data_IF_396037843337
#
_entry.id   IF_396037843337
#
_cell.length_a   1.000
_cell.length_b   1.000
_cell.length_c   1.000
_cell.angle_alpha   90.00
_cell.angle_beta   90.00
_cell.angle_gamma   90.00
#
_symmetry.space_group_name_H-M   'P 1'
#
loop_
_entity.id
_entity.type
_entity.pdbx_description
1 polymer ?
#
# COMPACT_ATOMS: atom_id res chain seq x y z
N UNK A 1 -18.19 -9.35 -5.63
CA UNK A 1 -17.35 -9.23 -4.22
C UNK A 1 -16.88 -7.65 -3.43
N UNK A 2 -16.96 -6.69 -4.47
CA UNK A 2 -15.81 -5.97 -4.06
C UNK A 2 -17.70 -4.96 -3.64
N UNK A 3 -18.79 -5.06 -4.27
CA UNK A 3 -20.25 -4.30 -3.83
C UNK A 3 -20.32 -5.07 -2.62
N UNK A 4 -20.11 -6.09 -1.49
CA UNK A 4 -20.74 -6.56 -0.90
C UNK A 4 -19.68 -6.25 0.28
N UNK A 5 -18.32 -5.93 0.17
CA UNK A 5 -17.45 -5.22 0.82
C UNK A 5 -17.71 -3.96 1.25
N UNK A 6 -18.22 -3.08 0.19
CA UNK A 6 -18.44 -1.40 0.35
C UNK A 6 -19.43 -1.27 1.06
N UNK A 7 -20.38 -2.31 1.00
CA UNK A 7 -21.74 -2.29 1.93
C UNK A 7 -21.70 -2.47 3.44
N UNK A 8 -20.93 -3.36 3.25
CA UNK A 8 -20.49 -3.32 4.77
C UNK A 8 -19.60 -2.59 5.58
N UNK A 9 -18.74 -1.85 4.85
CA UNK A 9 -17.62 -1.03 5.22
C UNK A 9 -18.57 0.55 5.55
N UNK A 10 -19.36 0.99 4.41
CA UNK A 10 -20.52 1.94 4.81
C UNK A 10 -21.48 1.83 5.85
N UNK A 11 -21.74 0.30 5.95
CA UNK A 11 -22.64 -0.24 7.66
C UNK A 11 -22.03 0.30 8.31
N UNK A 12 -20.60 -0.34 8.33
CA UNK A 12 -19.89 -0.35 9.92
C UNK A 12 -19.48 1.23 9.86
N UNK A 13 -19.48 1.97 9.32
CA UNK A 13 -19.56 3.53 9.14
C UNK A 13 -20.59 4.24 9.97
N UNK A 14 -21.92 3.60 9.26
CA UNK A 14 -22.96 3.98 9.61
C UNK A 14 -23.72 3.62 11.51
N UNK A 15 -23.26 2.78 11.84
CA UNK A 15 -23.16 2.29 13.37
C UNK A 15 -21.94 3.05 13.91
N UNK A 16 -20.90 3.13 13.22
CA UNK A 16 -19.85 3.76 14.60
C UNK A 16 -20.39 5.55 14.55
N UNK A 17 -21.50 5.78 13.48
CA UNK A 17 -21.39 7.28 13.19
C UNK A 17 -22.72 6.96 14.31
N UNK A 18 -23.59 6.61 14.25
CA UNK A 18 -24.77 6.57 15.48
C UNK A 18 -24.66 6.19 16.88
N UNK A 19 -23.05 5.62 17.30
CA UNK A 19 -22.92 5.31 18.00
C UNK A 19 -22.01 6.90 18.43
N UNK A 20 -21.03 7.59 17.93
CA UNK A 20 -20.49 8.51 18.48
C UNK A 20 -22.02 9.94 18.54
N UNK A 21 -22.70 9.52 17.91
CA UNK A 21 -23.57 10.63 17.74
C UNK A 21 -24.42 10.88 19.12
N UNK A 22 -24.50 9.46 19.47
CA UNK A 22 -25.57 9.00 20.90
C UNK A 22 -24.90 9.31 21.96
N UNK A 23 -23.00 9.39 21.79
CA UNK A 23 -22.42 9.28 23.20
C UNK A 23 -22.55 11.18 23.55
N UNK A 24 -22.76 11.75 22.26
CA UNK A 24 -22.80 13.09 22.98
C UNK A 24 -23.63 13.55 23.05
N UNK A 25 -25.26 12.97 22.71
CA UNK A 25 -26.21 13.23 23.26
C UNK A 25 -26.52 13.13 24.47
N UNK A 26 -26.32 12.00 24.60
CA UNK A 26 -26.81 10.77 26.11
C UNK A 26 -25.61 10.58 27.08
N UNK A 27 -24.38 11.23 26.55
CA UNK A 27 -23.41 10.40 27.69
C UNK A 27 -22.94 9.56 27.22
N UNK A 28 -23.10 8.38 26.56
CA UNK A 28 -23.21 7.19 26.47
C UNK A 28 -21.51 6.45 26.65
N UNK A 29 -21.50 5.93 28.31
CA UNK A 29 -19.83 5.49 28.36
C UNK A 29 -19.94 4.65 27.70
N UNK A 30 -18.50 3.55 28.02
CA UNK A 30 -18.31 2.42 27.77
C UNK A 30 -19.01 1.15 27.62
N UNK A 31 -19.65 0.98 28.96
CA UNK A 31 -20.72 0.36 28.94
C UNK A 31 -21.77 -0.24 28.05
N UNK A 32 -21.99 1.42 27.49
CA UNK A 32 -23.09 0.71 26.38
C UNK A 32 -22.82 -0.31 25.04
N UNK A 33 -21.62 0.20 24.72
CA UNK A 33 -20.77 -0.49 23.97
C UNK A 33 -20.63 -2.24 23.66
N UNK A 34 -20.87 -3.03 25.37
CA UNK A 34 -20.74 -3.85 25.83
C UNK A 34 -22.46 -4.33 25.55
N UNK A 35 -23.60 -3.61 25.95
CA UNK A 35 -25.07 -3.93 25.66
C UNK A 35 -25.38 -3.96 24.11
N UNK A 36 -25.06 -2.49 23.22
CA UNK A 36 -25.07 -2.87 22.32
C UNK A 36 -24.81 -3.61 21.74
N UNK A 37 -23.30 -4.51 21.72
CA UNK A 37 -23.01 -5.78 20.87
C UNK A 37 -24.18 -7.19 21.27
N UNK A 38 -24.08 -7.36 22.40
CA UNK A 38 -25.38 -8.14 23.03
C UNK A 38 -26.23 -8.21 22.13
N UNK A 39 -27.20 -7.09 22.29
CA UNK A 39 -28.36 -6.48 21.86
C UNK A 39 -28.22 -7.30 19.92
N UNK A 40 -27.55 -6.80 19.20
CA UNK A 40 -26.62 -7.04 17.92
C UNK A 40 -26.59 -8.32 17.86
N UNK A 41 -26.11 -9.02 18.17
CA UNK A 41 -25.99 -10.19 18.60
C UNK A 41 -26.92 -11.43 18.98
N UNK A 42 -27.52 -10.78 19.77
CA UNK A 42 -29.21 -11.40 20.14
C UNK A 42 -29.83 -11.52 19.01
N UNK A 43 -30.05 -10.32 17.82
CA UNK A 43 -30.87 -10.31 16.62
C UNK A 43 -30.40 -10.71 16.17
N UNK A 44 -28.95 -10.49 15.87
CA UNK A 44 -28.64 -11.27 14.05
C UNK A 44 -27.45 -12.21 14.96
N UNK A 45 -27.91 -13.20 15.16
CA UNK A 45 -26.74 -14.66 16.10
C UNK A 45 -25.65 -15.00 15.11
N UNK A 46 -26.56 -15.29 13.64
CA UNK A 46 -25.35 -15.18 12.45
C UNK A 46 -24.66 -14.38 12.13
N UNK A 47 -24.60 -13.88 12.52
CA UNK A 47 -23.41 -12.21 12.60
C UNK A 47 -21.85 -12.24 13.91
N UNK A 48 -21.07 -12.59 12.84
CA UNK A 48 -19.84 -13.10 14.07
C UNK A 48 -19.28 -11.20 14.35
N UNK A 49 -19.74 -10.38 13.28
CA UNK A 49 -19.00 -8.88 13.27
C UNK A 49 -19.24 -8.10 14.12
N UNK A 50 -20.30 -8.58 15.15
CA UNK A 50 -20.75 -7.40 16.30
C UNK A 50 -20.41 -7.84 17.23
N UNK A 51 -18.98 -8.04 17.54
CA UNK A 51 -18.55 -8.22 18.59
C UNK A 51 -18.19 -6.80 19.38
N UNK A 52 -18.28 -6.86 21.02
CA UNK A 52 -17.56 -5.43 21.44
C UNK A 52 -16.15 -5.34 20.71
N UNK A 53 -15.50 -5.85 20.74
CA UNK A 53 -13.86 -5.05 19.93
C UNK A 53 -14.19 -4.19 18.74
N UNK A 54 -15.17 -5.53 17.66
CA UNK A 54 -15.16 -4.93 16.10
C UNK A 54 -16.49 -3.63 16.57
N UNK A 55 -17.45 -3.52 17.24
CA UNK A 55 -18.04 -2.14 17.74
C UNK A 55 -17.00 -0.91 17.75
N UNK A 56 -16.13 -1.15 18.71
CA UNK A 56 -15.20 -0.18 19.32
C UNK A 56 -14.78 0.63 17.76
N UNK A 57 -14.26 -0.70 16.89
CA UNK A 57 -13.42 -0.39 15.83
C UNK A 57 -14.61 0.23 15.06
N UNK A 58 -15.96 0.18 14.65
CA UNK A 58 -16.93 0.58 13.85
C UNK A 58 -16.74 2.18 14.30
N UNK A 59 -17.29 2.63 15.63
CA UNK A 59 -16.99 3.91 16.28
C UNK A 59 -15.49 4.55 15.92
N UNK A 60 -14.74 3.99 16.08
CA UNK A 60 -12.87 4.67 15.78
C UNK A 60 -12.69 4.82 14.35
N UNK A 61 -13.62 3.87 13.48
CA UNK A 61 -13.61 4.00 12.04
C UNK A 61 -14.07 5.64 11.50
N UNK A 62 -15.56 6.04 12.53
CA UNK A 62 -16.33 6.77 12.54
C UNK A 62 -16.03 8.04 12.45
N UNK A 63 -14.96 8.10 13.57
CA UNK A 63 -14.14 9.45 13.98
C UNK A 63 -12.98 9.83 13.56
N UNK A 64 -12.34 8.44 12.91
CA UNK A 64 -11.33 8.89 12.31
C UNK A 64 -11.41 9.55 10.42
N UNK A 65 -12.63 8.91 10.32
CA UNK A 65 -13.48 9.46 8.89
C UNK A 65 -14.36 10.18 8.31
N UNK A 66 -14.58 11.50 9.21
CA UNK A 66 -15.32 11.85 9.65
C UNK A 66 -16.62 12.63 8.42
N UNK A 67 -16.34 12.59 7.00
CA UNK A 67 -16.24 12.73 5.57
C UNK A 67 -16.63 11.30 5.25
N UNK A 68 -17.79 10.93 4.95
CA UNK A 68 -18.93 9.97 4.16
C UNK A 68 -18.69 9.67 2.66
N UNK A 69 -17.93 11.23 2.29
CA UNK A 69 -17.65 11.01 0.12
C UNK A 69 -16.29 9.58 0.40
N UNK A 70 -15.39 10.21 1.58
CA UNK A 70 -13.89 9.55 1.24
C UNK A 70 -14.15 8.36 1.63
N UNK A 71 -15.33 7.82 2.60
CA UNK A 71 -15.46 6.29 2.73
C UNK A 71 -16.13 5.22 1.41
N UNK A 72 -17.24 6.11 0.86
CA UNK A 72 -17.88 6.21 -0.29
C UNK A 72 -16.53 5.40 -1.58
N UNK A 73 -15.91 6.25 -1.30
CA UNK A 73 -14.94 6.63 -2.64
C UNK A 73 -13.51 6.17 -2.45
N UNK A 74 -12.91 5.79 -1.28
CA UNK A 74 -11.45 5.38 -0.75
C UNK A 74 -11.65 3.95 -0.12
N UNK A 75 -12.07 3.85 1.23
CA UNK A 75 -11.77 3.22 2.14
C UNK A 75 -12.75 1.92 2.03
N UNK A 76 -14.21 2.24 1.51
CA UNK A 76 -14.84 1.16 0.99
C UNK A 76 -14.18 0.41 0.11
N UNK A 77 -13.61 0.52 -0.73
CA UNK A 77 -12.51 -0.77 -1.88
C UNK A 77 -11.77 -1.41 -1.21
N UNK A 78 -11.83 -1.19 0.22
CA UNK A 78 -10.56 -2.07 0.64
C UNK A 78 -11.07 -2.83 2.03
N UNK A 79 -10.74 -4.23 2.15
CA UNK A 79 -11.37 -4.90 3.09
C UNK A 79 -11.01 -4.38 4.72
N UNK A 80 -12.14 -4.71 5.20
CA UNK A 80 -12.24 -4.35 6.75
C UNK A 80 -10.91 -4.48 7.75
N UNK A 81 -9.94 -5.95 7.77
CA UNK A 81 -8.93 -5.61 7.94
C UNK A 81 -8.18 -4.55 8.01
N UNK A 82 -7.73 -4.18 6.53
CA UNK A 82 -6.59 -3.18 6.24
C UNK A 82 -7.49 -2.41 6.74
N UNK A 83 -9.06 -2.12 6.86
CA UNK A 83 -8.92 -0.60 7.48
C UNK A 83 -8.61 -0.52 8.52
N UNK A 84 -9.00 -1.32 9.40
CA UNK A 84 -8.61 -1.47 10.86
C UNK A 84 -6.79 -1.31 11.16
N UNK A 85 -6.12 -1.71 10.21
CA UNK A 85 -4.74 -1.65 9.79
C UNK A 85 -4.01 0.02 9.98
N UNK A 86 -5.13 0.73 9.48
CA UNK A 86 -4.85 2.22 9.00
C UNK A 86 -5.54 2.66 10.23
N UNK A 87 -6.07 2.40 10.68
CA UNK A 87 -6.83 3.19 11.95
C UNK A 87 -5.29 2.88 13.16
N UNK A 88 -4.69 1.70 12.89
CA UNK A 88 -4.05 1.24 14.57
C UNK A 88 -2.84 1.81 14.12
N UNK A 89 -2.22 1.88 13.00
CA UNK A 89 -0.73 2.27 12.46
C UNK A 89 -0.61 3.60 12.27
N UNK A 90 -1.50 4.52 11.53
CA UNK A 90 -1.11 6.00 11.26
C UNK A 90 -2.11 6.79 11.94
N UNK A 91 -1.47 7.91 12.25
CA UNK A 91 -1.99 8.98 13.25
C UNK A 91 -2.82 10.16 12.64
N UNK A 92 -2.53 10.37 11.78
CA UNK A 92 -3.10 11.30 10.37
C UNK A 92 -4.12 11.32 9.34
N UNK A 93 -5.48 11.71 9.27
CA UNK A 93 -5.95 12.03 7.87
C UNK A 93 -5.43 11.46 6.49
N UNK A 94 -4.27 12.04 6.41
CA UNK A 94 -3.52 12.18 4.92
C UNK A 94 -2.63 11.30 5.00
N UNK A 95 -2.30 11.28 5.75
CA UNK A 95 -1.31 9.47 5.51
C UNK A 95 -2.48 8.29 5.43
N UNK A 96 -3.33 7.89 6.24
CA UNK A 96 -4.48 7.31 5.85
C UNK A 96 -5.12 7.03 4.76
N UNK A 97 -5.21 8.13 4.02
CA UNK A 97 -5.71 8.65 2.63
C UNK A 97 -4.77 7.86 1.70
N UNK A 98 -3.64 8.69 1.77
CA UNK A 98 -2.18 8.11 0.90
C UNK A 98 -2.02 6.64 0.68
N UNK A 99 -1.76 5.70 2.31
CA UNK A 99 -1.76 4.23 2.31
C UNK A 99 -2.85 3.47 1.82
N UNK A 100 -4.54 4.40 2.17
CA UNK A 100 -5.63 3.94 1.23
C UNK A 100 -5.62 4.04 -0.47
N UNK A 101 -5.14 4.97 -0.76
CA UNK A 101 -5.01 4.95 -2.15
C UNK A 101 -3.75 4.03 -2.86
N UNK A 102 -2.68 3.95 -2.19
CA UNK A 102 -1.82 2.88 -2.63
C UNK A 102 -1.89 1.55 -3.07
N UNK A 103 -2.76 1.16 -1.46
CA UNK A 103 -3.05 0.05 -1.16
C UNK A 103 -4.10 -0.46 -2.55
N UNK A 104 -5.03 0.40 -3.27
CA UNK A 104 -6.02 0.52 -3.95
C UNK A 104 -5.19 0.15 -5.34
N UNK A 105 -4.43 0.55 -5.16
CA UNK A 105 -4.05 1.30 -6.69
C UNK A 105 -2.56 0.34 -6.84
N UNK A 106 -1.87 -0.67 -5.61
CA UNK A 106 -1.10 -2.03 -5.96
C UNK A 106 -1.83 -3.19 -6.02
N UNK A 107 -3.03 -2.90 -5.32
CA UNK A 107 -3.66 -3.97 -4.90
C UNK A 107 -2.85 -4.62 -3.58
N UNK A 108 -1.96 -4.07 -2.64
CA UNK A 108 -1.56 -4.42 -1.36
C UNK A 108 -2.78 -5.25 -0.70
N UNK A 109 -1.94 -6.51 -0.28
CA UNK A 109 -2.58 -6.99 0.97
C UNK A 109 -1.91 -6.55 1.91
N UNK A 110 -2.90 -7.03 3.00
CA UNK A 110 -2.89 -6.39 4.61
C UNK A 110 -1.32 -6.29 5.12
N UNK A 111 -0.73 -7.56 4.79
CA UNK A 111 0.51 -7.83 5.10
C UNK A 111 1.91 -6.66 4.50
N UNK A 112 1.84 -6.72 3.15
CA UNK A 112 2.38 -5.78 2.19
C UNK A 112 2.30 -4.37 2.67
N UNK A 113 1.01 -4.13 3.05
CA UNK A 113 0.64 -2.52 3.65
C UNK A 113 1.52 -2.72 4.80
N UNK A 114 1.02 -2.98 5.33
CA UNK A 114 2.11 -3.68 7.11
C UNK A 114 3.28 -2.98 7.02
N UNK A 115 3.93 -3.85 6.10
CA UNK A 115 5.53 -3.65 5.23
C UNK A 115 5.63 -1.89 4.70
N UNK A 116 4.84 -1.47 4.18
CA UNK A 116 4.88 -0.13 3.42
C UNK A 116 5.10 0.55 4.64
N UNK A 117 4.31 0.65 5.66
CA UNK A 117 4.09 1.64 6.42
C UNK A 117 5.03 1.19 7.45
N UNK A 118 5.86 0.48 7.85
CA UNK A 118 6.66 -0.29 8.90
C UNK A 118 8.15 0.50 8.12
N UNK A 119 8.42 0.71 6.72
CA UNK A 119 9.26 1.28 5.76
C UNK A 119 8.99 2.67 5.70
N UNK A 120 8.40 3.50 6.01
CA UNK A 120 8.03 4.86 5.90
C UNK A 120 8.17 4.84 4.78
N UNK A 121 7.04 4.47 3.39
CA UNK A 121 7.09 4.74 2.24
C UNK A 121 6.56 6.03 1.98
N UNK A 122 5.66 6.22 2.70
CA UNK A 122 4.99 8.41 2.46
C UNK A 122 6.57 8.89 2.73
N UNK A 123 6.95 8.96 3.61
CA UNK A 123 8.67 9.61 3.51
C UNK A 123 9.68 9.94 2.72
N UNK A 124 9.49 8.41 1.89
CA UNK A 124 10.45 8.48 1.27
C UNK A 124 9.94 8.37 -0.19
N UNK A 125 8.77 8.19 -0.70
CA UNK A 125 8.36 8.96 -1.78
C UNK A 125 8.80 10.09 -2.13
N UNK A 126 9.20 10.60 -3.46
CA UNK A 126 9.46 11.70 -4.15
C UNK A 126 11.10 12.26 -3.83
N UNK A 127 11.69 11.25 -2.91
CA UNK A 127 13.31 11.56 -2.41
C UNK A 127 14.15 10.58 -3.32
N UNK A 128 13.98 10.42 -4.21
CA UNK A 128 14.69 9.33 -4.86
C UNK A 128 15.82 10.44 -5.38
N UNK A 129 17.39 10.22 -5.19
CA UNK A 129 18.28 10.97 -5.19
C UNK A 129 18.83 10.26 -6.78
N UNK A 130 18.36 11.15 -7.56
CA UNK A 130 19.35 10.84 -9.10
C UNK A 130 19.92 11.94 -9.77
N UNK A 131 20.96 11.64 -10.55
CA UNK A 131 22.05 12.73 -11.41
C UNK A 131 21.14 12.62 -12.47
N UNK A 132 20.09 12.76 -13.12
CA UNK A 132 19.45 13.05 -14.40
C UNK A 132 19.53 14.45 -14.69
N UNK A 133 19.50 15.45 -14.10
CA UNK A 133 19.82 16.91 -14.39
C UNK A 133 21.32 17.08 -14.61
N UNK A 134 22.06 16.15 -14.49
CA UNK A 134 23.35 16.95 -14.46
C UNK A 134 24.09 16.30 -15.47
N UNK A 135 23.63 14.95 -15.88
CA UNK A 135 24.43 13.29 -16.41
C UNK A 135 23.67 13.86 -18.12
N UNK A 136 22.31 14.58 -18.03
CA UNK A 136 21.53 14.38 -18.89
C UNK A 136 20.96 15.66 -19.29
N UNK A 137 20.78 15.74 -21.47
CA UNK A 137 20.19 16.89 -21.15
C UNK A 137 18.72 17.06 -21.12
N UNK A 138 18.45 18.23 -21.04
CA UNK A 138 16.85 18.48 -19.95
C UNK A 138 15.83 17.79 -20.22
N UNK A 139 15.55 17.58 -21.82
CA UNK A 139 14.82 16.86 -22.71
C UNK A 139 14.81 15.47 -22.21
N UNK A 140 16.37 14.41 -21.85
CA UNK A 140 16.08 13.77 -21.81
C UNK A 140 16.34 13.37 -20.14
N UNK A 141 16.24 14.27 -19.38
CA UNK A 141 16.40 13.98 -17.77
C UNK A 141 14.89 14.45 -17.23
N UNK A 142 13.83 15.06 -18.10
CA UNK A 142 12.67 14.82 -17.96
C UNK A 142 11.87 13.97 -18.40
N UNK A 143 12.29 12.99 -19.14
CA UNK A 143 12.00 12.36 -20.08
C UNK A 143 12.22 11.06 -18.63
N UNK A 144 13.46 10.60 -18.29
CA UNK A 144 13.73 9.66 -17.07
C UNK A 144 12.85 9.69 -16.31
N UNK A 145 13.05 11.51 -15.73
CA UNK A 145 12.28 11.21 -14.44
C UNK A 145 10.56 10.77 -14.41
N UNK A 146 9.67 10.43 -15.89
CA UNK A 146 8.62 10.40 -16.08
C UNK A 146 8.48 9.19 -16.07
N UNK A 147 9.93 8.54 -16.68
CA UNK A 147 9.82 6.89 -16.74
C UNK A 147 10.38 5.83 -15.42
N UNK A 148 11.02 6.63 -14.96
CA UNK A 148 11.71 5.88 -14.14
C UNK A 148 10.30 5.73 -12.51
N UNK A 149 10.17 4.81 -11.86
CA UNK A 149 8.99 5.34 -10.61
C UNK A 149 10.01 5.32 -9.99
N UNK A 150 9.65 6.24 -8.46
CA UNK A 150 10.33 6.59 -7.29
C UNK A 150 9.35 6.72 -6.40
N UNK A 151 9.26 5.72 -5.20
CA UNK A 151 10.18 4.37 -5.59
C UNK A 151 9.16 3.29 -6.20
N UNK A 152 10.78 2.23 -6.78
CA UNK A 152 9.86 1.29 -7.38
C UNK A 152 9.49 0.36 -6.12
N UNK A 153 8.51 -0.98 -6.36
CA UNK A 153 8.12 -1.54 -5.23
C UNK A 153 8.12 -3.29 -5.36
N UNK A 154 9.09 -3.58 -4.60
CA UNK A 154 9.33 -5.24 -4.95
C UNK A 154 8.41 -5.98 -4.10
N UNK A 155 7.35 -5.85 -3.61
CA UNK A 155 6.41 -6.64 -2.88
C UNK A 155 6.19 -7.77 -3.03
N UNK A 156 6.11 -8.23 -4.45
CA UNK A 156 6.38 -9.82 -4.61
C UNK A 156 7.51 -10.53 -4.32
N UNK A 157 8.53 -10.01 -3.73
CA UNK A 157 9.99 -10.84 -3.15
C UNK A 157 9.38 -11.22 -1.77
N UNK A 158 8.28 -11.14 -0.77
CA UNK A 158 7.66 -11.61 -0.04
C UNK A 158 8.53 -10.49 1.15
N UNK A 159 8.02 -11.34 2.45
CA UNK A 159 7.94 -10.53 3.34
C UNK A 159 9.46 -11.03 4.03
N UNK A 160 10.33 -12.36 3.34
CA UNK A 160 11.62 -12.28 4.11
C UNK A 160 12.48 -11.36 3.34
N UNK A 161 12.56 -10.49 3.37
CA UNK A 161 13.75 -9.26 2.41
C UNK A 161 15.24 -10.27 2.63
N UNK A 162 15.76 -10.47 1.81
CA UNK A 162 16.75 -11.08 1.47
C UNK A 162 17.91 -10.49 2.10
N UNK A 163 18.77 -10.49 3.29
CA UNK A 163 19.58 -9.55 3.61
C UNK A 163 21.23 -9.60 2.42
N UNK A 164 21.31 -10.43 1.87
CA UNK A 164 22.09 -10.48 1.06
C UNK A 164 22.18 -10.38 -0.21
N UNK A 165 23.13 -9.68 -0.92
CA UNK A 165 22.78 -9.14 -2.69
C UNK A 165 22.62 -10.39 -3.22
N UNK A 166 22.93 -11.30 -3.37
CA UNK A 166 22.70 -12.99 -4.11
C UNK A 166 21.61 -13.57 -3.90
N UNK A 167 21.02 -13.14 -2.68
CA UNK A 167 19.60 -13.72 -2.53
C UNK A 167 18.61 -12.74 -2.99
N UNK A 168 19.03 -11.14 -3.14
CA UNK A 168 18.38 -10.46 -3.99
C UNK A 168 18.01 -10.77 -5.29
N UNK A 169 19.12 -10.84 -5.98
CA UNK A 169 19.27 -11.12 -7.76
C UNK A 169 18.83 -12.73 -7.93
N UNK A 170 18.62 -13.47 -6.94
CA UNK A 170 18.54 -14.96 -6.83
C UNK A 170 16.55 -14.74 -7.29
N UNK A 171 16.32 -13.79 -6.38
CA UNK A 171 14.46 -13.65 -6.28
C UNK A 171 14.39 -12.75 -7.26
N UNK A 172 14.94 -12.07 -7.70
CA UNK A 172 14.31 -11.36 -8.51
C UNK A 172 14.52 -11.86 -10.24
N UNK A 173 15.95 -12.72 -10.10
CA UNK A 173 15.51 -13.32 -11.26
C UNK A 173 14.53 -14.72 -11.55
N UNK A 174 13.97 -15.01 -10.52
CA UNK A 174 12.57 -16.33 -10.05
C UNK A 174 11.38 -15.72 -10.64
N UNK A 175 11.65 -14.51 -10.10
CA UNK A 175 10.21 -13.39 -10.29
C UNK A 175 10.42 -12.36 -11.24
N UNK A 176 11.21 -12.93 -12.74
CA UNK A 176 11.66 -12.05 -13.71
C UNK A 176 10.54 -11.36 -14.16
N UNK A 177 9.35 -11.88 -14.57
CA UNK A 177 7.85 -10.79 -15.01
C UNK A 177 7.59 -10.05 -13.67
N UNK A 178 7.33 -10.49 -12.76
CA UNK A 178 7.11 -9.28 -12.18
C UNK A 178 8.17 -8.47 -11.71
N UNK A 179 9.28 -8.45 -11.76
CA UNK A 179 10.17 -7.75 -11.93
C UNK A 179 10.15 -6.83 -12.89
N UNK A 180 9.74 -7.43 -14.29
CA UNK A 180 9.45 -6.66 -15.20
C UNK A 180 8.21 -5.97 -15.43
N UNK A 181 7.14 -6.00 -14.58
CA UNK A 181 6.48 -5.81 -14.71
C UNK A 181 6.68 -4.31 -13.95
N UNK A 182 6.94 -4.34 -12.56
CA UNK A 182 7.04 -3.74 -11.59
C UNK A 182 8.01 -2.24 -12.54
N UNK A 183 9.09 -2.62 -12.89
CA UNK A 183 9.93 -1.71 -13.71
C UNK A 183 9.25 -0.79 -14.99
N UNK A 184 8.28 -1.45 -15.61
CA UNK A 184 6.97 -0.75 -16.19
C UNK A 184 7.37 -0.85 -17.79
N UNK A 185 6.84 0.03 -18.63
CA UNK A 185 6.66 -0.27 -20.22
C UNK A 185 8.17 0.41 -20.20
N UNK A 186 8.70 -0.48 -21.80
CA UNK A 186 10.20 -0.07 -22.65
C UNK A 186 11.06 -0.80 -22.16
N UNK A 187 11.15 -1.37 -20.60
CA UNK A 187 12.38 -2.28 -20.32
C UNK A 187 12.27 -3.75 -21.41
N UNK A 188 13.34 -3.91 -21.59
CA UNK A 188 13.83 -5.15 -22.36
C UNK A 188 14.83 -6.16 -21.73
N UNK A 189 14.75 -7.32 -20.74
CA UNK A 189 15.85 -7.78 -20.17
C UNK A 189 16.71 -8.50 -21.31
N UNK A 190 18.23 -8.18 -20.75
CA UNK A 190 19.22 -8.32 -21.88
C UNK A 190 20.02 -9.86 -21.19
N UNK A 191 20.20 -9.65 -20.25
CA UNK A 191 21.34 -10.36 -19.39
C UNK A 191 21.29 -10.92 -17.97
N UNK A 192 21.86 -12.05 -17.36
CA UNK A 192 22.24 -11.83 -15.56
C UNK A 192 23.63 -11.67 -15.83
N UNK A 193 24.54 -11.31 -15.14
CA UNK A 193 25.87 -11.53 -14.59
C UNK A 193 26.99 -11.24 -15.98
N UNK A 194 26.43 -10.04 -17.44
CA UNK A 194 26.97 -9.88 -18.38
C UNK A 194 28.40 -8.98 -17.75
N UNK A 195 29.33 -9.87 -18.48
CA UNK A 195 30.48 -9.49 -18.61
C UNK A 195 30.62 -8.18 -19.08
N UNK A 196 31.86 -7.61 -19.03
CA UNK A 196 32.17 -6.30 -19.14
C UNK A 196 33.65 -6.14 -18.92
N UNK A 197 34.36 -5.46 -20.35
CA UNK A 197 36.13 -5.67 -20.06
C UNK A 197 35.97 -3.77 -20.29
N UNK A 198 36.72 -3.15 -19.33
CA UNK A 198 37.02 -1.51 -19.59
C UNK A 198 38.02 -1.42 -18.55
N UNK A 199 39.62 -1.17 -19.64
CA UNK A 199 40.40 -0.67 -19.73
C UNK A 199 41.76 -1.90 -19.03
N UNK A 200 40.84 -2.81 -19.07
CA UNK A 200 41.92 -3.88 -18.73
C UNK A 200 41.74 -4.80 -17.52
N UNK A 201 40.02 -3.94 -17.02
CA UNK A 201 39.55 -4.48 -15.84
C UNK A 201 38.56 -5.25 -15.80
N UNK A 202 38.09 -6.42 -15.78
CA UNK A 202 36.84 -7.23 -15.40
C UNK A 202 35.62 -6.73 -14.75
N UNK A 203 34.32 -6.27 -15.01
CA UNK A 203 33.44 -5.95 -14.58
C UNK A 203 32.28 -6.61 -14.75
N UNK A 204 31.07 -6.78 -13.91
CA UNK A 204 30.29 -8.05 -13.69
C UNK A 204 28.85 -7.22 -13.47
N UNK A 205 27.92 -7.29 -14.61
CA UNK A 205 26.30 -6.24 -13.92
C UNK A 205 25.19 -7.39 -13.80
N UNK A 206 24.89 -7.53 -12.39
CA UNK A 206 23.87 -8.61 -12.32
C UNK A 206 22.80 -8.82 -13.05
N UNK A 207 22.00 -7.65 -13.19
CA UNK A 207 21.07 -7.60 -14.31
C UNK A 207 21.18 -6.43 -15.25
N UNK A 208 21.24 -6.61 -16.25
CA UNK A 208 21.17 -5.69 -17.97
C UNK A 208 19.93 -5.80 -18.43
N UNK A 209 19.29 -4.74 -18.51
CA UNK A 209 18.08 -3.96 -19.04
C UNK A 209 18.65 -3.31 -20.26
N UNK A 210 17.74 -3.44 -21.60
CA UNK A 210 17.79 -2.15 -22.28
C UNK A 210 16.73 -1.18 -22.27
N UNK A 211 16.33 0.09 -22.47
CA UNK A 211 14.91 0.96 -22.57
C UNK A 211 14.95 1.21 -23.56
N UNK A 212 13.93 0.47 -24.38
CA UNK A 212 12.81 1.00 -25.69
C UNK A 212 13.35 2.48 -25.99
N UNK A 213 12.28 3.08 -25.23
CA UNK A 213 12.03 4.58 -25.25
C UNK A 213 13.62 5.62 -24.95
N UNK A 214 14.31 5.33 -24.06
CA UNK A 214 15.46 5.74 -23.60
C UNK A 214 16.51 5.34 -24.76
N UNK A 215 16.47 4.34 -25.10
CA UNK A 215 18.00 3.76 -25.99
C UNK A 215 18.88 4.03 -25.29
N UNK A 216 19.20 3.35 -24.48
CA UNK A 216 20.00 3.06 -23.27
C UNK A 216 19.86 1.55 -22.63
N UNK A 217 21.02 1.19 -21.86
CA UNK A 217 21.55 0.13 -21.14
C UNK A 217 21.14 0.67 -19.48
N UNK A 218 20.39 0.26 -19.17
CA UNK A 218 20.23 0.15 -17.42
C UNK A 218 20.82 -0.96 -16.43
#
# INVERSE_FOLDING_TARGET
>A
VLNANSSMICLYWNIGKAILQKQEEEGWGAKVIDRMAKDLKDAFPDMSSFSPRNIKYMRKFAECWPDFEIVQRVVAQIPWRTNRMLLDKLDTQEERIWYAHKTIENGWSSTILDLQIQSKLIERTGKSVNNFPVALPPADSDMANQIFKDPYLFDFLGTDMPRREVEIERKLTEHIQNFLLELGQGFAFVGRQVHLEVGGDDFYIDLLFYHLKLRCYV
#
